data_IF_416013193741
#
_entry.id   IF_416013193741
#
_cell.length_a   1.000
_cell.length_b   1.000
_cell.length_c   1.000
_cell.angle_alpha   90.00
_cell.angle_beta   90.00
_cell.angle_gamma   90.00
#
_symmetry.space_group_name_H-M   'P 1'
#
loop_
_entity.id
_entity.type
_entity.pdbx_description
1 polymer ?
#
# COMPACT_ATOMS: atom_id res chain seq x y z
N UNK A 1 3.30 -7.17 -4.74
CA UNK A 1 2.23 -5.80 -4.65
C UNK A 1 3.90 -4.78 -5.25
N UNK A 2 4.64 -3.81 -4.34
CA UNK A 2 5.80 -3.16 -5.11
C UNK A 2 6.06 -3.36 -6.51
N UNK A 3 6.55 -5.11 -6.52
CA UNK A 3 6.44 -5.49 -8.13
C UNK A 3 5.20 -5.69 -8.80
N UNK A 4 4.39 -5.70 -8.41
CA UNK A 4 3.03 -6.00 -9.48
C UNK A 4 3.05 -4.89 -10.88
N UNK A 5 3.12 -5.82 -12.07
CA UNK A 5 3.23 -5.40 -12.86
C UNK A 5 2.14 -3.57 -13.28
N UNK A 6 0.84 -3.70 -13.06
CA UNK A 6 -0.17 -2.81 -13.03
C UNK A 6 0.30 -2.10 -12.03
N UNK A 7 0.76 -2.19 -10.79
CA UNK A 7 1.49 -1.08 -9.95
C UNK A 7 2.64 -0.16 -10.39
N UNK A 8 3.36 -1.10 -11.08
CA UNK A 8 4.54 -0.43 -11.94
C UNK A 8 3.90 0.72 -13.30
N UNK A 9 3.09 0.41 -13.67
CA UNK A 9 3.15 0.63 -15.26
C UNK A 9 1.84 2.00 -14.43
N UNK A 10 1.65 2.52 -13.32
CA UNK A 10 0.85 3.25 -12.68
C UNK A 10 1.57 4.10 -12.21
N UNK A 11 2.97 3.57 -11.33
CA UNK A 11 3.87 4.26 -11.03
C UNK A 11 4.75 4.89 -12.37
N UNK A 12 4.91 4.04 -13.20
CA UNK A 12 5.29 5.07 -14.52
C UNK A 12 4.55 6.42 -15.35
N UNK A 13 3.76 5.66 -14.96
CA UNK A 13 2.01 6.82 -15.58
C UNK A 13 2.14 8.22 -14.96
N UNK A 14 2.54 7.99 -13.74
CA UNK A 14 2.01 9.13 -12.89
C UNK A 14 3.45 10.00 -12.44
N UNK A 15 4.79 9.23 -13.10
CA UNK A 15 5.98 9.18 -12.15
C UNK A 15 6.18 9.19 -10.54
N UNK A 16 5.48 8.38 -10.33
CA UNK A 16 5.85 8.25 -8.81
C UNK A 16 5.96 7.23 -8.25
N UNK A 17 6.12 6.70 -7.34
CA UNK A 17 6.94 5.47 -6.87
C UNK A 17 5.69 4.35 -6.17
N UNK A 18 5.73 3.10 -6.47
CA UNK A 18 4.92 2.26 -6.23
C UNK A 18 4.22 2.29 -4.82
N UNK A 19 4.95 2.65 -3.85
CA UNK A 19 4.80 2.98 -2.82
C UNK A 19 3.37 4.60 -2.55
N UNK A 20 3.85 5.52 -3.23
CA UNK A 20 2.67 6.34 -3.64
C UNK A 20 1.43 6.00 -3.81
N UNK A 21 1.78 4.95 -5.13
CA UNK A 21 0.69 4.68 -5.85
C UNK A 21 -0.32 4.03 -4.63
N UNK A 22 -0.13 2.70 -4.33
CA UNK A 22 -0.36 2.54 -2.90
C UNK A 22 -0.86 2.85 -1.68
N UNK A 23 -0.63 4.15 -1.35
CA UNK A 23 -0.91 4.64 -0.40
C UNK A 23 -2.29 5.59 -0.66
N UNK A 24 -1.93 6.20 -2.14
CA UNK A 24 -2.91 6.95 -2.89
C UNK A 24 -4.00 6.34 -2.95
N UNK A 25 -4.19 5.27 -3.48
CA UNK A 25 -4.76 4.27 -3.61
C UNK A 25 -6.11 3.65 -2.17
N UNK A 26 -4.88 3.85 -1.17
CA UNK A 26 -5.93 3.27 0.09
C UNK A 26 -6.69 4.51 0.51
N UNK A 27 -5.48 5.58 0.37
CA UNK A 27 -6.62 7.29 1.00
C UNK A 27 -7.68 7.48 -0.02
N UNK A 28 -8.18 7.00 -1.44
CA UNK A 28 -9.00 7.30 -2.28
C UNK A 28 -10.03 6.42 -2.05
N UNK A 29 -9.48 5.08 -1.07
CA UNK A 29 -10.78 4.14 -0.25
C UNK A 29 -11.08 5.02 0.52
N UNK A 30 -10.89 6.19 0.91
CA UNK A 30 -11.25 6.36 2.59
C UNK A 30 -10.91 5.77 3.61
N UNK A 31 -10.00 5.04 3.35
CA UNK A 31 -8.84 4.17 4.32
C UNK A 31 -7.67 5.14 5.00
N UNK A 32 -7.48 5.24 5.97
CA UNK A 32 -6.53 6.12 6.95
C UNK A 32 -5.11 5.02 6.96
N UNK A 33 -4.30 5.58 6.43
CA UNK A 33 -2.82 4.94 6.28
C UNK A 33 -2.14 5.63 7.15
N UNK A 34 -1.56 4.54 7.91
CA UNK A 34 -0.03 5.00 8.92
C UNK A 34 1.06 4.10 8.32
N UNK A 35 1.76 4.89 7.18
CA UNK A 35 2.99 4.09 6.67
C UNK A 35 4.46 4.70 8.09
N UNK A 36 5.07 3.56 8.66
CA UNK A 36 5.92 3.77 8.78
C UNK A 36 7.14 3.94 7.85
N UNK A 37 8.49 5.09 8.10
CA UNK A 37 9.38 5.14 7.58
C UNK A 37 10.22 5.83 8.78
N UNK A 38 11.66 5.46 8.47
CA UNK A 38 12.83 6.06 9.10
C UNK A 38 13.43 7.04 8.48
N UNK A 39 13.19 6.98 7.29
CA UNK A 39 14.28 7.71 6.03
C UNK A 39 13.58 9.04 6.08
N UNK A 40 14.04 10.68 6.05
CA UNK A 40 13.36 11.99 6.32
C UNK A 40 12.77 11.88 4.38
N UNK A 41 13.30 11.49 3.42
CA UNK A 41 12.76 11.43 2.10
C UNK A 41 11.84 10.54 1.86
N UNK A 42 11.77 9.45 2.20
CA UNK A 42 10.63 8.66 2.39
C UNK A 42 9.21 9.43 2.84
N UNK A 43 9.55 9.98 3.91
CA UNK A 43 8.80 10.76 5.47
C UNK A 43 7.82 11.84 4.22
N UNK A 44 8.97 12.06 2.98
CA UNK A 44 8.25 12.96 1.99
C UNK A 44 7.41 12.75 1.29
N UNK A 45 7.96 11.65 0.57
CA UNK A 45 7.38 10.87 -0.43
C UNK A 45 6.18 10.74 -0.18
N UNK A 46 5.86 9.94 1.45
CA UNK A 46 4.91 9.11 1.66
C UNK A 46 3.73 10.39 1.37
N UNK A 47 4.23 11.74 2.08
CA UNK A 47 2.97 13.08 2.29
C UNK A 47 2.57 14.09 1.03
N UNK A 48 3.30 13.91 -0.27
CA UNK A 48 3.26 14.34 -1.59
C UNK A 48 2.54 12.88 -2.31
N UNK A 49 1.52 12.90 -1.59
CA UNK A 49 0.38 12.27 -2.41
C UNK A 49 -1.08 12.24 -2.73
N UNK A 50 -1.28 13.49 -2.67
CA UNK A 50 -2.52 14.50 -2.92
C UNK A 50 -2.16 15.28 -4.07
N UNK A 51 -1.33 15.17 -5.16
CA UNK A 51 -1.28 16.01 -6.19
C UNK A 51 -1.44 15.21 -7.32
N UNK A 52 -1.81 13.90 -7.32
CA UNK A 52 -2.53 13.02 -8.21
C UNK A 52 -3.77 12.22 -7.66
N UNK A 53 -4.59 11.72 -8.98
CA UNK A 53 -5.37 10.89 -8.46
C UNK A 53 -5.61 9.66 -9.32
N UNK A 54 -5.90 8.60 -9.08
CA UNK A 54 -6.16 7.77 -9.64
C UNK A 54 -8.08 7.53 -10.18
N UNK A 55 -8.05 6.86 -11.71
CA UNK A 55 -9.27 7.02 -11.76
C UNK A 55 -9.85 5.71 -11.62
N UNK A 56 -11.31 5.32 -11.82
CA UNK A 56 -11.81 4.54 -10.98
C UNK A 56 -11.62 3.46 -11.92
N UNK A 57 -11.21 3.06 -13.15
CA UNK A 57 -10.51 2.14 -13.43
C UNK A 57 -9.29 2.02 -13.38
N UNK A 58 -8.39 2.53 -13.10
CA UNK A 58 -6.87 2.09 -12.55
C UNK A 58 -7.36 2.01 -10.67
N UNK A 59 -8.42 2.47 -10.11
CA UNK A 59 -9.01 1.59 -8.47
C UNK A 59 -9.61 -0.04 -8.55
N UNK A 60 -10.79 0.16 -9.67
CA UNK A 60 -10.89 -1.49 -10.20
C UNK A 60 -9.67 -2.44 -10.32
N UNK A 61 -8.56 -1.87 -11.46
CA UNK A 61 -7.36 -2.94 -11.85
C UNK A 61 -6.84 -2.81 -10.17
N UNK A 62 -6.30 -2.22 -9.13
CA UNK A 62 -5.54 -2.56 -8.22
C UNK A 62 -6.31 -3.23 -7.23
N UNK A 63 -7.96 -3.32 -7.17
CA UNK A 63 -8.74 -4.19 -6.32
C UNK A 63 -8.77 -5.37 -6.48
N UNK A 64 -9.04 -5.46 -7.89
CA UNK A 64 -8.48 -7.15 -8.54
C UNK A 64 -7.25 -7.89 -8.40
N UNK A 65 -5.97 -6.71 -7.58
CA UNK A 65 -4.80 -7.32 -7.31
C UNK A 65 -5.00 -8.23 -5.71
N UNK A 66 -6.26 -8.26 -5.23
CA UNK A 66 -6.45 -8.67 -3.80
C UNK A 66 -6.63 -10.36 -3.07
N UNK A 67 -5.51 -10.59 -3.03
CA UNK A 67 -5.30 -11.90 -2.69
C UNK A 67 -6.27 -12.59 -1.52
N UNK A 68 -6.86 -11.83 -0.90
CA UNK A 68 -7.88 -12.18 0.57
C UNK A 68 -6.98 -13.07 1.40
N UNK A 69 -5.00 -12.65 1.12
CA UNK A 69 -4.67 -13.45 2.07
C UNK A 69 -3.91 -12.58 2.97
N UNK A 70 -4.32 -12.50 4.41
CA UNK A 70 -3.18 -11.45 5.35
C UNK A 70 -1.86 -11.79 5.20
N UNK A 71 -0.85 -10.58 5.16
CA UNK A 71 0.50 -10.41 4.82
C UNK A 71 1.10 -11.25 5.95
N UNK A 72 0.43 -10.66 7.24
CA UNK A 72 1.23 -11.27 8.21
C UNK A 72 0.45 -12.12 9.26
N UNK A 73 -0.26 -12.84 8.64
CA UNK A 73 -1.45 -14.52 9.03
C UNK A 73 -2.10 -13.97 9.81
N UNK A 74 -2.97 -14.86 10.14
CA UNK A 74 -4.78 -14.68 10.88
C UNK A 74 -4.04 -14.46 12.24
N UNK A 75 -5.13 -13.69 13.14
CA UNK A 75 -5.20 -13.35 14.80
C UNK A 75 -5.57 -14.59 15.51
N UNK A 76 -6.38 -15.68 14.24
CA UNK A 76 -6.93 -16.85 14.69
C UNK A 76 -5.51 -17.89 14.88
N UNK A 77 -4.74 -17.69 14.39
CA UNK A 77 -3.25 -18.67 14.45
C UNK A 77 -2.63 -18.74 16.02
N UNK A 78 -2.55 -19.51 16.75
CA UNK A 78 -2.12 -19.23 18.09
C UNK A 78 -0.05 -19.80 18.09
N UNK A 79 0.26 -19.69 17.03
CA UNK A 79 1.46 -19.24 16.91
C UNK A 79 2.02 -17.80 16.69
N UNK A 80 1.15 -17.30 16.03
CA UNK A 80 1.60 -15.92 15.74
C UNK A 80 1.21 -14.78 17.00
N UNK A 81 0.67 -15.59 17.72
CA UNK A 81 0.09 -14.80 19.00
C UNK A 81 1.54 -15.32 20.05
N UNK A 82 2.11 -16.40 20.12
CA UNK A 82 3.36 -16.69 21.01
C UNK A 82 4.29 -15.53 20.39
N UNK A 83 4.62 -15.96 18.95
CA UNK A 83 5.36 -15.11 18.39
C UNK A 83 5.37 -13.24 18.76
N UNK A 84 4.42 -13.05 18.54
CA UNK A 84 3.99 -11.52 19.11
C UNK A 84 4.71 -10.96 20.67
N UNK A 85 4.59 -11.98 21.90
CA UNK A 85 4.87 -11.67 23.12
C UNK A 85 5.87 -11.90 23.11
N UNK A 86 7.04 -12.23 22.21
CA UNK A 86 8.60 -12.43 22.90
C UNK A 86 9.64 -11.58 21.62
N UNK A 87 8.73 -10.54 21.65
CA UNK A 87 9.23 -9.71 20.16
C UNK A 87 9.39 -8.14 21.35
#
# INVERSE_FOLDING_TARGET
MFQEPAVLSLAEKYRKTPAQILLRFLTQKDIVVIPRSTKPEHIRENFDLFDFELTADEMAQLSALDKKEPLIGRPETPELVEFSLTW
#
